data_IF_180192935634
#
_entry.id   IF_180192935634
#
_cell.length_a   1.000
_cell.length_b   1.000
_cell.length_c   1.000
_cell.angle_alpha   90.00
_cell.angle_beta   90.00
_cell.angle_gamma   90.00
#
_symmetry.space_group_name_H-M   'P 1'
#
loop_
_entity.id
_entity.type
_entity.pdbx_description
1 polymer ?
#
# COMPACT_ATOMS: atom_id res chain seq x y z
N UNK A 1 6.36 -18.26 11.37
CA UNK A 1 7.34 -17.80 12.27
C UNK A 1 5.76 -17.05 13.12
N UNK A 2 5.01 -17.52 13.84
CA UNK A 2 3.94 -16.82 13.65
C UNK A 2 3.72 -15.26 14.52
N UNK A 3 5.11 -15.04 15.51
CA UNK A 3 4.83 -13.99 16.08
C UNK A 3 5.18 -12.99 15.34
N UNK A 4 6.61 -13.16 14.48
CA UNK A 4 7.15 -12.15 13.57
C UNK A 4 6.57 -11.77 12.33
N UNK A 5 5.65 -12.56 11.66
CA UNK A 5 5.07 -12.29 10.43
C UNK A 5 3.92 -11.87 10.69
N UNK A 6 3.60 -10.54 11.77
CA UNK A 6 2.72 -9.91 11.68
C UNK A 6 3.41 -8.53 12.34
N UNK A 7 2.59 -7.51 12.18
CA UNK A 7 2.96 -5.64 12.78
C UNK A 7 2.39 -5.54 14.11
N UNK A 8 3.32 -5.02 14.57
CA UNK A 8 2.96 -4.15 15.69
C UNK A 8 1.75 -4.16 16.59
N UNK A 9 0.91 -3.48 14.97
CA UNK A 9 -0.43 -2.67 15.31
C UNK A 9 -1.18 -3.47 14.55
N UNK A 10 -1.35 -5.03 14.58
CA UNK A 10 -2.01 -5.38 14.34
C UNK A 10 -3.62 -5.85 14.76
N UNK A 11 -4.72 -5.91 14.92
CA UNK A 11 -5.50 -5.83 16.42
C UNK A 11 -7.05 -6.79 15.86
N UNK A 12 -6.97 -6.95 14.41
CA UNK A 12 -8.21 -7.37 14.02
C UNK A 12 -7.44 -9.17 13.35
N UNK A 13 -8.33 -10.09 13.53
CA UNK A 13 -8.17 -11.52 12.84
C UNK A 13 -9.03 -11.26 11.40
N UNK A 14 -8.46 -12.00 10.19
CA UNK A 14 -9.16 -11.86 9.20
C UNK A 14 -8.44 -12.19 7.76
N UNK A 15 -7.37 -11.42 8.22
CA UNK A 15 -6.09 -11.39 7.20
C UNK A 15 -5.60 -12.73 7.04
N UNK A 16 -5.17 -13.24 5.66
CA UNK A 16 -4.91 -14.20 5.09
C UNK A 16 -2.88 -14.10 5.16
N UNK A 17 -2.44 -12.81 4.75
CA UNK A 17 -0.97 -12.51 4.84
C UNK A 17 -1.17 -11.15 5.63
N UNK A 18 0.00 -10.67 6.85
CA UNK A 18 0.15 -10.05 7.01
C UNK A 18 0.79 -8.51 5.93
N UNK A 19 0.35 -6.88 6.40
CA UNK A 19 0.93 -5.98 5.10
C UNK A 19 2.26 -5.93 5.56
N UNK A 20 2.98 -6.24 4.88
CA UNK A 20 4.73 -6.72 4.78
C UNK A 20 5.56 -5.72 5.32
N UNK A 21 5.28 -4.28 3.78
CA UNK A 21 5.60 -3.20 4.36
C UNK A 21 5.90 -2.59 5.88
N UNK A 22 4.72 -3.01 6.76
CA UNK A 22 4.77 -2.72 8.16
C UNK A 22 5.08 -3.35 9.23
N UNK A 23 5.76 -4.44 8.70
CA UNK A 23 6.58 -5.10 9.37
C UNK A 23 7.69 -4.56 9.57
N UNK A 24 8.19 -3.55 9.13
CA UNK A 24 9.39 -2.65 9.07
C UNK A 24 9.25 -1.10 10.48
N UNK A 25 7.89 -1.43 10.99
CA UNK A 25 7.54 -0.35 11.54
C UNK A 25 7.43 -1.12 13.07
N UNK A 26 8.76 -0.81 14.18
CA UNK A 26 8.44 -0.66 15.02
C UNK A 26 8.23 -0.01 16.67
N UNK A 27 7.27 -0.20 17.66
CA UNK A 27 7.08 0.94 18.42
C UNK A 27 8.36 2.39 18.94
N UNK A 28 9.31 2.12 18.23
CA UNK A 28 10.30 3.04 18.27
C UNK A 28 9.92 3.93 17.18
N UNK A 29 10.03 3.55 15.45
CA UNK A 29 9.78 3.85 14.78
C UNK A 29 8.34 5.09 14.97
N UNK A 30 7.38 4.60 15.98
CA UNK A 30 5.80 5.24 15.93
C UNK A 30 6.50 6.69 16.55
N UNK A 31 7.39 6.37 17.90
CA UNK A 31 7.45 6.96 18.84
C UNK A 31 8.09 8.26 18.21
N UNK A 32 9.11 7.85 16.83
CA UNK A 32 10.51 8.96 16.50
C UNK A 32 8.98 9.69 15.64
N UNK A 33 8.53 9.37 14.52
CA UNK A 33 7.29 9.65 14.00
C UNK A 33 6.18 11.11 14.59
N UNK A 34 5.96 10.39 15.75
CA UNK A 34 4.95 11.39 16.59
C UNK A 34 6.21 12.77 16.96
N UNK A 35 7.45 12.35 17.60
CA UNK A 35 7.87 13.62 17.62
C UNK A 35 8.26 14.12 16.71
N UNK A 36 8.71 13.60 15.41
CA UNK A 36 8.38 14.32 14.68
C UNK A 36 7.00 15.41 14.05
N UNK A 37 5.87 15.23 14.67
CA UNK A 37 4.98 15.87 13.93
C UNK A 37 4.09 14.99 13.22
N UNK A 38 4.45 13.60 12.55
CA UNK A 38 4.10 12.57 11.88
C UNK A 38 2.50 12.56 12.31
N UNK A 39 1.77 12.79 11.29
CA UNK A 39 0.16 11.68 11.82
C UNK A 39 0.21 10.37 11.24
N UNK A 40 0.18 9.40 12.32
CA UNK A 40 -0.35 8.02 11.58
C UNK A 40 -2.14 8.18 11.71
N UNK A 41 -2.52 7.20 10.48
CA UNK A 41 -3.42 7.04 10.16
C UNK A 41 -3.83 5.51 9.72
N UNK A 42 -4.67 4.62 10.51
CA UNK A 42 -4.60 3.19 10.38
C UNK A 42 -5.79 2.96 9.71
N UNK A 43 -5.80 1.69 8.95
CA UNK A 43 -6.64 1.82 7.76
C UNK A 43 -6.96 -0.03 8.12
N UNK A 44 -8.00 -0.45 8.14
CA UNK A 44 -8.28 -1.78 8.01
C UNK A 44 -8.26 -2.55 6.54
N UNK A 45 -7.51 -3.67 6.91
CA UNK A 45 -7.46 -4.52 4.99
C UNK A 45 -7.26 -5.98 5.85
N UNK A 46 -7.89 -6.44 4.52
CA UNK A 46 -7.86 -8.18 5.04
C UNK A 46 -7.20 -8.39 3.42
N UNK A 47 -6.03 -8.63 3.75
CA UNK A 47 -4.98 -8.88 2.19
C UNK A 47 -5.31 -10.58 1.97
N UNK A 48 -5.47 -11.16 0.93
CA UNK A 48 -5.97 -12.56 0.04
C UNK A 48 -4.27 -12.70 -0.36
N UNK A 49 -4.56 -13.75 -1.09
CA UNK A 49 -3.64 -14.27 -1.98
C UNK A 49 -3.86 -13.92 -3.17
N UNK A 50 -4.15 -13.61 -3.68
CA UNK A 50 -4.46 -12.77 -4.98
C UNK A 50 -3.34 -11.50 -5.22
N UNK A 51 -2.95 -11.57 -4.55
CA UNK A 51 -2.21 -9.79 -4.73
C UNK A 51 -0.67 -10.59 -4.56
N UNK A 52 -0.07 -11.39 -4.37
CA UNK A 52 1.16 -12.39 -4.46
C UNK A 52 1.35 -12.85 -5.88
N UNK A 53 -0.45 -13.30 -6.41
CA UNK A 53 -0.19 -14.12 -7.93
C UNK A 53 0.54 -13.03 -8.96
N UNK A 54 1.36 -13.80 -9.40
CA UNK A 54 1.91 -13.65 -10.78
C UNK A 54 0.77 -12.69 -12.14
N UNK A 55 1.30 -11.88 -13.00
CA UNK A 55 0.10 -11.78 -14.18
C UNK A 55 0.35 -13.10 -15.31
N UNK A 56 -0.28 -14.03 -15.63
CA UNK A 56 -0.62 -14.53 -16.65
C UNK A 56 -1.36 -14.46 -17.77
N UNK A 57 -1.55 -13.09 -18.00
CA UNK A 57 -2.27 -12.58 -19.16
C UNK A 57 -1.37 -11.91 -19.88
N UNK A 58 -1.23 -12.39 -21.35
CA UNK A 58 -0.35 -10.89 -22.20
C UNK A 58 -0.69 -9.49 -21.89
N UNK A 59 -2.66 -9.64 -22.16
CA UNK A 59 -2.95 -7.96 -22.03
C UNK A 59 -3.54 -7.68 -20.27
N UNK A 60 -2.37 -6.35 -20.02
CA UNK A 60 -2.51 -5.70 -19.04
C UNK A 60 -3.93 -5.70 -18.65
N UNK A 61 -4.45 -4.88 -19.79
CA UNK A 61 -6.18 -4.62 -19.48
C UNK A 61 -6.95 -5.69 -19.07
N UNK A 62 -6.60 -6.96 -19.57
CA UNK A 62 -7.37 -8.36 -19.37
C UNK A 62 -7.48 -8.93 -18.03
N UNK A 63 -6.29 -8.29 -16.85
CA UNK A 63 -6.10 -8.93 -15.72
C UNK A 63 -6.99 -8.43 -14.81
N UNK A 64 -7.37 -9.23 -14.28
CA UNK A 64 -9.02 -9.01 -12.85
C UNK A 64 -7.75 -9.38 -11.65
N UNK A 65 -7.86 -8.18 -11.04
CA UNK A 65 -7.39 -8.26 -9.25
C UNK A 65 -8.54 -8.66 -8.84
N UNK A 66 -7.91 -9.64 -7.67
CA UNK A 66 -9.08 -10.44 -6.66
C UNK A 66 -8.90 -8.69 -5.61
N UNK A 67 -10.77 -9.22 -5.16
CA UNK A 67 -11.75 -7.98 -4.38
C UNK A 67 -10.48 -8.33 -3.13
N UNK A 68 -10.02 -7.69 -2.69
CA UNK A 68 -9.46 -7.01 -1.13
C UNK A 68 -10.12 -6.59 -0.26
N UNK A 69 -10.90 -7.00 1.07
CA UNK A 69 -11.78 -6.51 2.04
C UNK A 69 -10.89 -4.83 2.77
N UNK A 70 -11.92 -3.79 2.55
CA UNK A 70 -11.38 -2.68 3.40
C UNK A 70 -12.16 -2.01 4.21
N UNK A 71 -11.87 -1.29 5.30
CA UNK A 71 -12.82 -0.59 6.27
C UNK A 71 -11.94 0.68 6.74
N UNK A 72 -12.49 1.75 6.78
CA UNK A 72 -11.66 3.07 6.80
C UNK A 72 -12.84 3.38 7.93
N UNK A 73 -12.53 4.24 8.90
CA UNK A 73 -13.29 4.17 9.85
C UNK A 73 -13.33 5.69 9.94
N UNK A 74 -14.67 6.54 10.12
CA UNK A 74 -15.04 7.33 10.63
C UNK A 74 -14.02 8.69 10.97
N UNK A 75 -12.89 8.52 12.30
CA UNK A 75 -12.52 9.23 12.71
C UNK A 75 -10.91 9.35 11.34
N UNK A 76 -10.78 8.32 11.33
CA UNK A 76 -9.60 8.02 10.24
C UNK A 76 -9.67 8.94 8.72
N UNK A 77 -11.00 8.53 8.08
CA UNK A 77 -11.33 9.14 6.83
C UNK A 77 -11.59 10.82 7.33
N UNK A 78 -11.87 11.30 8.37
CA UNK A 78 -11.96 12.85 8.80
C UNK A 78 -10.90 13.20 9.02
N UNK A 79 -9.83 12.53 9.67
CA UNK A 79 -8.19 13.23 9.74
C UNK A 79 -7.54 13.30 8.37
N UNK A 80 -7.45 12.25 7.71
CA UNK A 80 -7.11 12.09 6.15
C UNK A 80 -7.35 13.73 5.65
N UNK A 81 -8.80 13.77 5.34
CA UNK A 81 -9.31 14.84 4.67
C UNK A 81 -9.02 15.90 5.60
N UNK A 82 -8.79 16.39 6.57
CA UNK A 82 -8.44 17.13 7.17
C UNK A 82 -6.98 18.01 6.89
N UNK A 83 -5.92 17.12 7.03
CA UNK A 83 -4.40 16.80 6.82
C UNK A 83 -4.58 17.28 5.22
N UNK A 84 -5.18 17.26 3.98
CA UNK A 84 -5.14 17.10 2.73
C UNK A 84 -5.46 18.52 2.67
N UNK A 85 -6.28 18.80 3.45
CA UNK A 85 -6.92 20.25 3.09
C UNK A 85 -6.05 21.28 3.98
N UNK A 86 -5.04 20.81 4.81
CA UNK A 86 -4.00 21.57 5.18
C UNK A 86 -2.65 21.35 4.38
N UNK A 87 -2.79 20.82 3.17
CA UNK A 87 -1.65 20.72 2.43
C UNK A 87 -0.49 20.08 2.94
N UNK A 88 -1.03 19.14 3.83
CA UNK A 88 0.05 17.68 4.16
C UNK A 88 0.26 16.29 2.75
N UNK A 89 1.10 16.04 3.13
CA UNK A 89 1.37 14.81 2.10
C UNK A 89 1.06 13.34 2.53
N UNK A 90 0.25 12.51 1.88
CA UNK A 90 -0.03 11.76 2.47
C UNK A 90 1.01 10.23 1.87
N UNK A 91 1.50 9.94 3.36
CA UNK A 91 2.49 8.64 2.62
C UNK A 91 1.60 7.55 2.84
N UNK A 92 1.28 6.65 1.85
CA UNK A 92 1.20 4.89 2.25
C UNK A 92 2.11 4.36 2.35
N UNK A 93 1.86 3.20 3.45
CA UNK A 93 2.59 1.98 4.00
C UNK A 93 1.88 1.10 3.34
N UNK A 94 2.60 0.06 2.30
CA UNK A 94 2.44 -1.04 1.60
C UNK A 94 1.49 -0.97 0.39
N UNK A 95 1.33 -1.72 -0.55
CA UNK A 95 0.67 -1.61 -1.79
C UNK A 95 -0.70 -1.61 -1.72
N UNK A 96 -1.20 -2.98 -1.22
CA UNK A 96 -2.99 -2.73 -0.67
C UNK A 96 -3.36 -1.31 0.33
N UNK A 97 -2.65 -0.59 0.32
CA UNK A 97 -2.96 0.90 1.58
C UNK A 97 -2.91 1.70 0.35
N UNK A 98 -2.31 1.30 -0.32
CA UNK A 98 -2.37 2.09 -2.07
C UNK A 98 -3.37 2.40 -2.75
N UNK A 99 -3.48 0.93 -3.21
CA UNK A 99 -4.99 0.65 -3.72
C UNK A 99 -6.30 0.89 -2.73
N UNK A 100 -6.35 0.63 -2.19
CA UNK A 100 -7.75 1.32 -0.86
C UNK A 100 -7.50 2.76 -1.11
N UNK A 101 -6.91 3.21 -0.84
CA UNK A 101 -6.86 4.73 -0.70
C UNK A 101 -7.19 5.73 -2.12
N UNK A 102 -6.68 4.81 -3.18
CA UNK A 102 -6.63 5.81 -4.88
C UNK A 102 -7.68 4.97 -5.03
N UNK A 103 -8.53 3.64 -4.63
CA UNK A 103 -9.49 3.21 -4.88
C UNK A 103 -11.07 4.31 -4.54
N UNK A 104 -11.01 4.75 -3.49
CA UNK A 104 -12.02 5.48 -2.47
C UNK A 104 -11.60 7.07 -2.97
N UNK A 105 -10.78 7.52 -3.60
CA UNK A 105 -10.25 8.80 -4.28
C UNK A 105 -10.89 8.89 -5.63
N UNK A 106 -11.59 7.81 -6.37
CA UNK A 106 -12.14 7.73 -7.56
C UNK A 106 -13.54 8.13 -7.05
N UNK A 107 -14.33 7.85 -5.71
CA UNK A 107 -15.74 7.99 -5.49
C UNK A 107 -15.71 9.44 -5.56
N UNK A 108 -17.03 9.82 -5.53
CA UNK A 108 -17.50 11.48 -5.61
C UNK A 108 -17.36 12.31 -4.75
N UNK A 109 -17.48 11.50 -3.53
CA UNK A 109 -16.84 12.81 -2.51
C UNK A 109 -15.98 11.67 -1.41
N UNK A 110 -14.29 11.56 -2.13
CA UNK A 110 -13.51 10.45 -1.40
C UNK A 110 -13.41 10.85 0.64
N UNK A 111 -13.64 10.04 1.36
CA UNK A 111 -13.62 9.86 2.39
C UNK A 111 -14.56 10.77 3.78
N UNK A 112 -15.87 11.07 2.24
CA UNK A 112 -16.57 12.03 3.50
C UNK A 112 -17.12 11.14 4.75
N UNK A 113 -17.36 10.11 4.19
CA UNK A 113 -18.17 9.16 5.55
C UNK A 113 -17.21 7.95 5.43
N UNK A 114 -17.22 7.13 6.43
CA UNK A 114 -16.92 6.00 6.65
C UNK A 114 -16.86 5.00 5.72
N UNK A 115 -15.78 4.20 5.30
CA UNK A 115 -16.20 3.63 4.14
C UNK A 115 -15.57 2.02 4.21
N UNK A 116 -16.73 0.83 3.71
CA UNK A 116 -16.02 -0.25 3.65
C UNK A 116 -16.44 -1.17 2.57
N UNK A 117 -15.76 -2.16 2.11
CA UNK A 117 -16.12 -2.75 0.76
C UNK A 117 -15.38 -3.41 0.17
N UNK A 118 -15.33 -3.78 -1.04
CA UNK A 118 -13.56 -4.84 -1.39
C UNK A 118 -13.28 -3.94 -2.45
N UNK A 119 -11.83 -3.52 -2.74
CA UNK A 119 -11.07 -3.47 -3.40
C UNK A 119 -10.62 -3.89 -4.69
N UNK A 120 -10.94 -4.20 -6.02
CA UNK A 120 -9.97 -4.93 -7.15
C UNK A 120 -9.58 -4.14 -8.00
N UNK A 121 -8.96 -2.63 -7.53
CA UNK A 121 -8.51 -1.60 -8.23
C UNK A 121 -7.39 -2.59 -8.55
N UNK A 122 -7.25 -2.24 -10.28
CA UNK A 122 -5.65 -2.83 -10.88
C UNK A 122 -4.63 -1.74 -10.87
N UNK A 123 -3.54 -1.19 -10.24
CA UNK A 123 -3.11 -0.14 -11.03
C UNK A 123 -1.22 -0.51 -11.77
N UNK A 124 -1.49 -0.10 -12.87
CA UNK A 124 -0.49 0.07 -13.56
C UNK A 124 0.14 1.03 -14.46
N UNK A 125 1.10 1.25 -15.21
CA UNK A 125 1.74 2.33 -15.81
C UNK A 125 0.64 3.28 -16.85
N UNK A 126 1.02 4.47 -16.23
CA UNK A 126 -0.14 4.93 -17.10
C UNK A 126 -1.35 5.63 -15.87
N UNK A 127 -1.47 5.43 -15.10
CA UNK A 127 -2.37 4.99 -13.83
C UNK A 127 -2.04 6.56 -13.33
N UNK A 128 -3.33 7.46 -12.84
CA UNK A 128 -2.81 8.62 -12.15
C UNK A 128 -3.45 9.02 -11.08
N UNK A 129 -2.42 8.64 -9.91
CA UNK A 129 -2.76 8.88 -8.56
C UNK A 129 -3.48 10.39 -8.04
N UNK A 130 -4.27 10.53 -7.08
CA UNK A 130 -5.14 11.17 -6.99
C UNK A 130 -5.23 11.74 -5.20
N UNK A 131 -4.85 10.25 -4.52
CA UNK A 131 -5.02 10.87 -3.07
C UNK A 131 -3.54 10.89 -2.51
N UNK A 132 -2.43 9.98 -3.01
CA UNK A 132 -1.01 9.86 -2.35
C UNK A 132 0.10 10.95 -3.05
N UNK A 133 1.32 10.90 -2.03
CA UNK A 133 2.10 11.97 -2.08
C UNK A 133 3.40 10.86 -2.10
N UNK A 134 3.04 9.81 -1.84
CA UNK A 134 4.24 8.97 -1.29
C UNK A 134 3.73 8.01 -1.21
N UNK A 135 4.74 6.37 -1.06
CA UNK A 135 4.75 5.33 -1.37
C UNK A 135 5.53 4.99 -0.31
N UNK A 136 5.39 3.70 0.77
CA UNK A 136 6.23 2.98 1.73
C UNK A 136 6.08 1.51 1.07
N UNK A 137 7.14 0.54 0.63
CA UNK A 137 6.95 -0.50 0.43
C UNK A 137 8.16 -1.53 0.30
N UNK A 138 7.60 -2.70 -0.23
CA UNK A 138 9.04 -3.66 -0.40
C UNK A 138 9.13 -3.94 -1.75
N UNK A 139 10.62 -4.44 -2.14
CA UNK A 139 10.85 -4.91 -3.75
C UNK A 139 9.89 -5.85 -3.46
N UNK A 140 9.54 -5.89 -4.95
CA UNK A 140 8.38 -7.21 -5.48
C UNK A 140 9.23 -7.77 -6.59
N UNK A 141 8.37 -9.18 -6.87
CA UNK A 141 8.88 -9.73 -8.04
C UNK A 141 8.57 -9.56 -9.38
N UNK A 142 9.18 -9.46 -10.13
CA UNK A 142 9.33 -9.20 -11.44
C UNK A 142 8.01 -9.66 -12.50
N UNK A 143 6.72 -9.03 -12.93
CA UNK A 143 5.51 -10.20 -13.73
C UNK A 143 4.68 -9.80 -12.58
N UNK A 144 5.29 -8.85 -11.14
CA UNK A 144 3.78 -8.97 -10.30
C UNK A 144 2.89 -7.52 -10.71
N UNK A 145 1.88 -8.05 -10.27
CA UNK A 145 0.83 -6.65 -9.78
C UNK A 145 1.33 -5.60 -9.10
N UNK A 146 2.49 -6.16 -8.27
CA UNK A 146 2.94 -5.33 -7.08
C UNK A 146 4.20 -4.11 -8.19
N UNK A 147 4.74 -4.73 -8.55
CA UNK A 147 5.88 -4.55 -9.60
C UNK A 147 5.10 -3.25 -10.57
N UNK A 148 4.09 -3.63 -11.22
CA UNK A 148 3.61 -2.55 -11.91
C UNK A 148 3.28 -1.40 -11.10
N UNK A 149 2.73 -1.61 -9.85
CA UNK A 149 2.17 -0.48 -9.76
C UNK A 149 3.48 0.61 -9.32
N UNK A 150 4.55 -0.07 -8.60
CA UNK A 150 5.91 0.68 -8.12
C UNK A 150 6.37 1.91 -9.63
N UNK A 151 5.83 1.21 -10.87
CA UNK A 151 6.07 1.48 -12.09
C UNK A 151 5.54 2.84 -12.33
N UNK A 152 4.16 2.28 -11.68
CA UNK A 152 3.43 3.08 -11.94
C UNK A 152 3.25 4.49 -11.20
N UNK A 153 3.83 4.66 -10.03
CA UNK A 153 4.31 5.27 -9.22
C UNK A 153 5.37 5.97 -9.24
N UNK A 154 6.14 5.69 -9.94
CA UNK A 154 7.31 6.09 -9.59
C UNK A 154 8.13 6.40 -11.60
N UNK A 155 7.93 5.63 -12.82
CA UNK A 155 8.02 5.22 -13.46
C UNK A 155 9.15 4.46 -13.69
N UNK A 156 8.73 3.12 -15.26
CA UNK A 156 9.01 2.08 -15.02
C UNK A 156 10.76 2.24 -15.31
N UNK A 157 11.61 3.17 -16.38
CA UNK A 157 13.06 2.90 -16.02
C UNK A 157 13.97 3.26 -15.12
N UNK A 158 13.32 4.02 -14.01
CA UNK A 158 14.20 4.44 -13.12
C UNK A 158 13.46 3.25 -11.87
N UNK A 159 12.74 2.75 -11.84
CA UNK A 159 12.18 1.48 -10.47
C UNK A 159 13.22 0.44 -11.34
N UNK A 160 13.63 0.24 -12.66
CA UNK A 160 14.46 -1.07 -13.31
C UNK A 160 16.13 -0.90 -12.62
N UNK A 161 16.36 0.99 -12.51
CA UNK A 161 17.44 1.19 -12.06
C UNK A 161 17.79 1.04 -10.65
N UNK A 162 16.52 1.09 -10.40
CA UNK A 162 16.56 1.32 -8.27
C UNK A 162 16.80 -0.53 -8.24
N UNK A 163 16.40 -1.45 -9.05
CA UNK A 163 16.25 -2.47 -9.04
C UNK A 163 17.94 -3.40 -8.86
N UNK A 164 18.53 -2.72 -10.26
CA UNK A 164 19.23 -2.91 -10.56
C UNK A 164 20.48 -2.64 -9.20
N UNK A 165 20.61 -1.50 -9.18
CA UNK A 165 21.45 -0.93 -7.75
C UNK A 165 20.97 -1.95 -6.49
N UNK A 166 19.82 -2.00 -6.53
CA UNK A 166 19.77 -2.88 -5.12
C UNK A 166 20.18 -4.28 -4.94
N UNK A 167 19.72 -4.40 -6.49
CA UNK A 167 20.85 -5.97 -6.55
C UNK A 167 22.60 -5.85 -6.70
N UNK A 168 22.78 -4.88 -6.83
CA UNK A 168 24.03 -4.55 -6.97
C UNK A 168 25.08 -4.59 -4.85
N UNK A 169 24.32 -3.79 -4.71
CA UNK A 169 24.56 -3.69 -3.14
C UNK A 169 24.18 -4.50 -2.31
N UNK A 170 23.50 -6.04 -2.77
CA UNK A 170 22.97 -6.68 -2.25
C UNK A 170 21.85 -6.77 -1.47
N UNK A 171 20.75 -5.67 -1.50
CA UNK A 171 19.49 -5.29 -1.03
C UNK A 171 18.79 -6.76 -0.40
N UNK A 172 18.17 -6.95 0.66
CA UNK A 172 17.11 -7.85 0.83
C UNK A 172 16.30 -7.55 0.18
N UNK A 173 15.31 -8.64 -0.35
CA UNK A 173 14.04 -8.27 -1.47
C UNK A 173 12.61 -8.91 -0.36
N UNK A 174 11.91 -8.87 -0.91
CA UNK A 174 10.49 -9.19 -0.12
C UNK A 174 10.36 -9.36 1.21
N UNK A 175 10.13 -10.03 2.18
CA UNK A 175 9.37 -9.56 3.38
C UNK A 175 10.48 -9.58 4.36
N UNK A 176 11.37 -10.38 3.98
CA UNK A 176 12.39 -10.85 4.91
C UNK A 176 14.08 -11.34 4.04
N UNK A 177 13.72 -10.97 2.88
CA UNK A 177 15.05 -10.90 2.51
C UNK A 177 15.53 -12.38 1.85
#
# INVERSE_FOLDING_TARGET
DRLRYQTVYARHIGSVAAPTAGLHFTDDVFRRLEARGVAVCEILLHVGYGTFQPIRCEDVDAHQMEPEYFRVEASTAERIRNYKAEGRRLVAVGTTSTRCLEYLAREKNPLEHPASGFCNLFIYPGFKFRMLDGLLTNFHLPQSTLFMLVCAFAGRELMLDYYQEAISRNYRFYSYG
#
